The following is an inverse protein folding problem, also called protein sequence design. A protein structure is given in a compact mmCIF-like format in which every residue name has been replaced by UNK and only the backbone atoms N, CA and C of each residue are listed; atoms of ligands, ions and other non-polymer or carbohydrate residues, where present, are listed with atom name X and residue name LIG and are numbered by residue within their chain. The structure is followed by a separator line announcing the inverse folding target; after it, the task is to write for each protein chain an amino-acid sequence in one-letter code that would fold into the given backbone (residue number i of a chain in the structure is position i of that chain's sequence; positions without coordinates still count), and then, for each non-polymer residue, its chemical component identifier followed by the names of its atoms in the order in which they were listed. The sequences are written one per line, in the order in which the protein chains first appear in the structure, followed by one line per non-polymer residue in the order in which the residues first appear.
data_IF_486654451819
#
_entry.id   IF_486654451819
#
_cell.length_a   1.000
_cell.length_b   1.000
_cell.length_c   1.000
_cell.angle_alpha   90.00
_cell.angle_beta   90.00
_cell.angle_gamma   90.00
#
_symmetry.space_group_name_H-M   'P 1'
#
loop_
_entity.id
_entity.type
_entity.pdbx_description
1 polymer ?
#
# COMPACT_ATOMS: atom_id res chain seq x y z
N UNK A 1 19.16 27.28 -9.77
CA UNK A 1 19.85 25.93 -9.13
C UNK A 1 18.38 24.61 -8.12
N UNK A 2 17.91 24.18 -9.16
CA UNK A 2 16.99 22.87 -8.97
C UNK A 2 17.87 21.50 -8.68
N UNK A 3 17.79 21.17 -7.42
CA UNK A 3 18.82 20.16 -6.81
C UNK A 3 17.60 18.64 -7.78
N UNK A 4 18.23 18.34 -8.81
CA UNK A 4 17.46 16.96 -9.34
C UNK A 4 17.89 15.67 -8.27
N UNK A 5 17.48 15.61 -7.46
CA UNK A 5 17.72 14.43 -6.37
C UNK A 5 16.15 13.50 -6.51
N UNK A 6 16.40 13.04 -7.47
CA UNK A 6 15.26 12.02 -7.48
C UNK A 6 14.90 10.81 -6.48
N UNK A 7 14.05 10.47 -6.57
CA UNK A 7 12.89 9.92 -5.14
C UNK A 7 14.20 8.69 -4.72
N UNK A 8 15.16 8.33 -4.00
CA UNK A 8 16.04 7.74 -3.89
C UNK A 8 15.06 6.08 -3.64
N UNK A 9 15.30 5.54 -4.45
CA UNK A 9 14.81 3.78 -4.40
C UNK A 9 15.18 2.98 -3.25
N UNK A 10 14.01 3.01 -2.21
CA UNK A 10 14.33 2.51 -0.78
C UNK A 10 14.29 0.58 -1.16
N UNK A 11 15.37 0.04 -1.84
CA UNK A 11 15.45 -0.99 -1.60
C UNK A 11 14.69 -1.40 -0.37
N UNK A 12 13.41 -2.20 -0.36
CA UNK A 12 13.21 -3.09 0.79
C UNK A 12 14.32 -4.38 1.30
N UNK A 13 15.01 -4.20 2.12
CA UNK A 13 15.69 -5.47 2.36
C UNK A 13 15.00 -6.40 3.02
N UNK A 14 14.45 -7.35 2.40
CA UNK A 14 13.51 -8.37 3.52
C UNK A 14 14.06 -8.74 4.43
N UNK A 15 13.53 -8.56 5.46
CA UNK A 15 13.63 -8.72 6.88
C UNK A 15 13.70 -10.29 6.80
N UNK A 16 15.17 -10.43 7.42
CA UNK A 16 15.38 -11.93 7.22
C UNK A 16 15.66 -12.74 8.86
N UNK A 17 14.78 -13.78 9.01
CA UNK A 17 14.97 -14.17 10.32
C UNK A 17 14.85 -15.61 11.02
N UNK A 18 15.86 -15.74 11.79
CA UNK A 18 16.61 -17.12 12.51
C UNK A 18 15.59 -17.43 12.72
N UNK A 19 15.54 -19.17 12.11
CA UNK A 19 14.51 -20.28 12.76
C UNK A 19 15.46 -20.83 14.25
N UNK A 20 14.71 -20.83 15.77
CA UNK A 20 15.31 -21.09 16.60
C UNK A 20 15.13 -22.71 16.56
N UNK A 21 14.11 -23.26 16.07
CA UNK A 21 14.20 -24.93 15.55
C UNK A 21 15.52 -25.61 14.49
N UNK A 22 15.43 -24.65 13.78
CA UNK A 22 16.61 -25.20 12.35
C UNK A 22 17.38 -24.31 12.49
N UNK A 23 17.71 -23.84 13.13
CA UNK A 23 19.07 -22.40 13.00
C UNK A 23 19.18 -21.68 11.57
N UNK A 24 18.59 -22.22 10.55
CA UNK A 24 18.70 -21.47 9.17
C UNK A 24 17.93 -20.05 9.42
N UNK A 25 18.68 -19.06 8.47
CA UNK A 25 17.55 -17.69 8.15
C UNK A 25 16.73 -18.33 7.29
N UNK A 26 15.82 -17.69 7.46
CA UNK A 26 14.50 -17.68 6.38
C UNK A 26 13.62 -16.34 6.42
N UNK A 27 13.59 -15.64 4.89
CA UNK A 27 12.92 -14.70 4.80
C UNK A 27 11.00 -14.70 5.52
N UNK A 28 10.98 -13.29 6.11
CA UNK A 28 9.93 -13.43 6.71
C UNK A 28 8.66 -13.82 5.72
N UNK A 29 7.95 -14.75 6.40
CA UNK A 29 6.55 -15.41 5.88
C UNK A 29 6.23 -14.61 6.64
N UNK A 30 4.59 -14.95 5.81
CA UNK A 30 2.99 -14.27 6.53
C UNK A 30 2.42 -15.70 7.07
N UNK A 31 2.76 -16.47 7.30
CA UNK A 31 2.64 -18.32 8.05
C UNK A 31 3.65 -18.03 8.84
N UNK A 32 3.02 -17.69 10.24
CA UNK A 32 4.15 -17.94 11.47
C UNK A 32 4.78 -19.07 12.19
N UNK A 33 5.27 -19.25 11.02
CA UNK A 33 6.21 -20.87 10.72
C UNK A 33 7.57 -20.82 9.86
N UNK A 34 8.11 -21.28 10.39
CA UNK A 34 9.91 -21.73 9.39
C UNK A 34 9.21 -22.67 7.89
N UNK A 35 9.32 -21.62 7.16
CA UNK A 35 9.30 -22.68 6.46
C UNK A 35 10.28 -24.17 5.67
N UNK A 36 11.23 -24.06 6.43
CA UNK A 36 12.25 -24.90 6.12
C UNK A 36 11.80 -26.23 7.24
N UNK A 37 11.57 -26.08 8.29
CA UNK A 37 11.19 -26.93 9.04
C UNK A 37 9.66 -27.21 9.73
N UNK A 38 9.08 -26.32 9.46
CA UNK A 38 7.07 -26.13 10.11
C UNK A 38 6.92 -25.38 11.16
N UNK A 39 8.18 -25.59 12.48
CA UNK A 39 8.58 -24.96 13.80
C UNK A 39 7.57 -23.44 13.70
N UNK A 40 7.05 -23.61 14.90
CA UNK A 40 5.66 -22.10 15.21
C UNK A 40 6.38 -21.84 16.53
N UNK A 41 6.51 -20.74 16.89
CA UNK A 41 6.71 -20.32 18.23
C UNK A 41 5.49 -20.25 19.28
N UNK A 42 5.82 -20.88 20.04
CA UNK A 42 4.48 -21.27 21.08
C UNK A 42 3.51 -19.79 21.04
N UNK A 43 4.25 -18.44 20.90
CA UNK A 43 3.23 -16.74 20.95
C UNK A 43 2.90 -16.44 20.00
N UNK A 44 2.78 -17.39 18.69
CA UNK A 44 2.42 -16.88 17.42
C UNK A 44 1.13 -16.58 17.71
N UNK A 45 0.51 -15.29 17.74
CA UNK A 45 -0.36 -14.64 17.25
C UNK A 45 -0.96 -15.39 16.07
N UNK A 46 -2.16 -16.12 16.59
CA UNK A 46 -3.03 -17.02 15.43
C UNK A 46 -3.70 -16.11 14.64
N UNK A 47 -3.77 -16.42 13.30
CA UNK A 47 -3.85 -15.21 12.31
C UNK A 47 -5.56 -15.44 12.68
N UNK A 48 -5.71 -13.93 12.30
CA UNK A 48 -7.07 -13.25 12.49
C UNK A 48 -7.67 -14.39 11.66
N UNK A 49 -9.05 -15.13 12.06
CA UNK A 49 -9.98 -15.86 11.55
C UNK A 49 -10.73 -14.67 10.31
N UNK A 50 -10.56 -14.59 9.31
CA UNK A 50 -10.58 -13.53 8.27
C UNK A 50 -9.78 -13.02 7.38
N UNK A 51 -8.44 -13.09 7.58
CA UNK A 51 -7.44 -12.83 6.62
C UNK A 51 -7.38 -11.48 6.72
N UNK A 52 -6.40 -10.60 6.61
CA UNK A 52 -6.06 -9.15 6.56
C UNK A 52 -7.24 -8.72 5.83
N UNK A 53 -7.79 -7.16 6.67
CA UNK A 53 -8.97 -6.55 5.49
C UNK A 53 -7.66 -6.20 4.16
N UNK A 54 -8.12 -6.41 3.14
CA UNK A 54 -7.56 -5.83 1.89
C UNK A 54 -7.62 -4.73 1.95
N UNK A 55 -6.16 -3.68 1.41
CA UNK A 55 -6.19 -2.38 1.29
C UNK A 55 -7.53 -1.96 0.73
N UNK A 56 -8.31 -1.42 1.18
CA UNK A 56 -9.05 -0.85 0.84
C UNK A 56 -8.72 0.30 -0.37
N UNK A 57 -9.31 -0.22 -1.94
CA UNK A 57 -8.76 0.47 -2.24
C UNK A 57 -9.68 2.21 -2.38
N UNK A 58 -8.83 2.66 -1.97
CA UNK A 58 -9.10 4.13 -2.19
C UNK A 58 -8.98 4.21 -3.69
N UNK A 59 -9.82 4.82 -4.52
CA UNK A 59 -10.78 5.28 -5.37
C UNK A 59 -9.67 6.70 -5.87
N UNK A 60 -8.35 6.56 -6.16
CA UNK A 60 -7.69 7.31 -6.86
C UNK A 60 -8.93 8.23 -7.45
N UNK A 61 -9.43 9.52 -6.83
CA UNK A 61 -9.96 10.24 -8.23
C UNK A 61 -8.93 10.46 -8.81
N UNK A 62 -9.37 10.55 -9.85
CA UNK A 62 -8.04 11.02 -10.85
C UNK A 62 -7.82 12.47 -11.09
N UNK A 63 -6.95 13.06 -10.99
CA UNK A 63 -7.14 14.64 -10.91
C UNK A 63 -7.50 15.10 -12.39
N UNK A 64 -7.60 14.47 -13.22
CA UNK A 64 -8.40 15.31 -14.43
C UNK A 64 -9.48 15.01 -14.65
N UNK A 65 -10.44 13.74 -13.32
CA UNK A 65 -12.22 14.04 -13.41
C UNK A 65 -12.23 15.53 -12.50
N UNK A 66 -11.67 15.64 -11.68
CA UNK A 66 -11.63 16.80 -10.76
C UNK A 66 -11.58 17.99 -11.41
N UNK A 67 -10.72 18.45 -12.24
CA UNK A 67 -10.55 19.31 -13.18
C UNK A 67 -11.88 19.56 -14.53
N UNK A 68 -11.69 18.28 -14.41
CA UNK A 68 -13.21 17.87 -16.03
C UNK A 68 -14.52 18.98 -15.60
N UNK A 69 -14.96 18.48 -13.82
CA UNK A 69 -15.93 18.70 -12.75
C UNK A 69 -16.24 20.29 -12.89
N UNK A 70 -14.86 20.37 -12.14
CA UNK A 70 -14.88 22.68 -11.52
C UNK A 70 -15.23 22.80 -13.79
N UNK A 71 -14.27 22.68 -14.70
CA UNK A 71 -14.43 23.60 -15.65
C UNK A 71 -15.97 23.10 -16.40
N UNK A 72 -16.40 22.23 -16.26
CA UNK A 72 -18.18 22.33 -16.80
C UNK A 72 -18.91 23.03 -15.53
N UNK A 73 -18.75 22.99 -14.74
CA UNK A 73 -19.54 23.80 -13.19
C UNK A 73 -19.38 25.64 -13.81
N UNK A 74 -18.26 25.52 -14.00
CA UNK A 74 -17.39 27.16 -13.90
C UNK A 74 -18.43 27.74 -15.43
N UNK A 75 -18.23 26.19 -16.48
CA UNK A 75 -19.00 27.07 -18.18
C UNK A 75 -20.97 27.57 -17.98
N UNK A 76 -20.57 26.50 -16.68
CA UNK A 76 -22.29 26.60 -16.82
C UNK A 76 -22.71 27.76 -16.02
N UNK A 77 -21.97 28.30 -15.33
CA UNK A 77 -22.25 29.46 -14.33
C UNK A 77 -22.12 30.68 -14.99
N UNK A 78 -21.12 30.82 -15.61
CA UNK A 78 -20.97 31.43 -16.59
C UNK A 78 -21.88 31.76 -18.19
N UNK A 79 -22.10 30.64 -18.73
CA UNK A 79 -23.47 30.92 -19.29
C UNK A 79 -24.83 31.49 -18.50
N UNK A 80 -25.16 30.77 -17.32
CA UNK A 80 -26.36 31.56 -16.50
C UNK A 80 -25.90 32.86 -16.86
N UNK A 81 -24.96 33.53 -15.95
CA UNK A 81 -25.46 34.66 -16.39
C UNK A 81 -24.90 35.46 -17.00
N UNK A 82 -24.71 34.99 -18.22
CA UNK A 82 -24.49 35.96 -19.69
C UNK A 82 -25.71 36.05 -20.27
N UNK A 83 -26.65 34.79 -20.19
CA UNK A 83 -27.91 34.61 -20.40
C UNK A 83 -29.08 34.87 -19.93
N UNK A 84 -28.89 35.09 -18.70
CA UNK A 84 -29.85 35.90 -17.58
C UNK A 84 -29.64 36.91 -17.21
#
# INVERSE_FOLDING_TARGET
MSDDRGPAELHAVPAQYRCQACLKFVTGSSTWACPNCGWRPPHAPRPPKGGWPAPRRERRVEPMMVVVVIGVVVAAMVWWLTRG
#
